data_IF_718864138146
#
_entry.id   IF_718864138146
#
_cell.length_a   1.000
_cell.length_b   1.000
_cell.length_c   1.000
_cell.angle_alpha   90.00
_cell.angle_beta   90.00
_cell.angle_gamma   90.00
#
_symmetry.space_group_name_H-M   'P 1'
#
loop_
_entity.id
_entity.type
_entity.pdbx_description
1 polymer ?
#
# COMPACT_ATOMS: atom_id res chain seq x y z
N UNK A 1 5.09 5.45 -14.12
CA UNK A 1 3.94 4.92 -13.36
C UNK A 1 4.17 5.49 -11.74
N UNK A 2 3.43 5.85 -11.53
CA UNK A 2 3.23 6.03 -9.46
C UNK A 2 2.28 5.95 -9.35
N UNK A 3 1.85 4.31 -8.53
CA UNK A 3 0.88 4.19 -7.81
C UNK A 3 0.91 5.02 -6.91
N UNK A 4 0.11 5.51 -6.03
CA UNK A 4 0.04 6.59 -4.76
C UNK A 4 -1.36 5.97 -3.96
N UNK A 5 -0.89 6.11 -2.73
CA UNK A 5 -2.42 5.97 -1.50
C UNK A 5 -1.54 7.82 -0.83
N UNK A 6 -2.76 8.06 -0.36
CA UNK A 6 -2.77 9.39 0.60
C UNK A 6 -4.13 10.07 1.09
N UNK A 7 -3.92 10.91 1.16
CA UNK A 7 -5.02 11.83 2.12
C UNK A 7 -6.18 12.38 0.83
N UNK A 8 -7.44 12.26 0.71
CA UNK A 8 -7.83 13.03 -0.09
C UNK A 8 -8.34 14.36 -0.36
N UNK A 9 -8.18 14.79 1.11
CA UNK A 9 -7.97 16.45 1.09
C UNK A 9 -7.31 17.30 0.69
N UNK A 10 -7.02 18.31 -0.06
CA UNK A 10 -6.03 19.09 -0.70
C UNK A 10 -5.17 19.57 0.69
N UNK A 11 -5.73 20.30 1.42
CA UNK A 11 -5.01 20.97 2.59
C UNK A 11 -5.03 19.86 3.82
N UNK A 12 -4.89 18.39 3.55
CA UNK A 12 -4.62 17.69 4.97
C UNK A 12 -3.19 18.04 5.22
N UNK A 13 -2.77 17.37 6.51
CA UNK A 13 -1.07 17.44 6.71
C UNK A 13 -0.65 16.24 5.46
N UNK A 14 0.54 16.87 5.42
CA UNK A 14 1.34 15.65 4.54
C UNK A 14 1.88 14.61 5.77
N UNK A 15 1.11 13.89 6.71
CA UNK A 15 1.71 13.07 7.54
C UNK A 15 1.56 11.93 7.47
N UNK A 16 0.35 11.36 5.96
CA UNK A 16 0.22 10.62 5.61
C UNK A 16 0.60 10.63 4.06
N UNK A 17 0.47 8.98 3.63
CA UNK A 17 0.83 8.90 1.61
C UNK A 17 1.86 7.87 1.78
N UNK A 18 1.56 7.37 0.93
CA UNK A 18 2.41 6.48 0.45
C UNK A 18 2.75 6.30 -1.59
N UNK A 19 3.90 5.50 -1.80
CA UNK A 19 3.52 5.76 -3.44
C UNK A 19 5.12 4.44 -3.58
N UNK A 20 5.14 3.57 -4.65
CA UNK A 20 5.11 2.60 -5.19
C UNK A 20 6.11 3.74 -7.02
N UNK A 21 6.67 3.95 -7.25
CA UNK A 21 7.77 3.84 -8.71
C UNK A 21 7.81 2.85 -9.49
N UNK A 22 7.28 2.90 -10.21
CA UNK A 22 7.19 1.44 -11.44
C UNK A 22 8.32 1.84 -12.07
N UNK A 23 9.39 0.85 -12.21
CA UNK A 23 10.38 0.58 -13.82
C UNK A 23 9.41 0.04 -14.61
N UNK A 24 10.13 0.89 -16.05
CA UNK A 24 9.44 0.06 -17.18
C UNK A 24 8.90 -1.22 -17.31
N UNK A 25 9.69 -2.26 -17.06
CA UNK A 25 9.64 -3.57 -16.91
C UNK A 25 8.82 -3.62 -15.86
N UNK A 26 8.55 -3.27 -14.46
CA UNK A 26 7.79 -3.89 -13.25
C UNK A 26 6.69 -3.22 -13.77
N UNK A 27 6.18 -2.40 -14.42
CA UNK A 27 4.51 -1.73 -15.44
C UNK A 27 3.78 -2.87 -15.89
N UNK A 28 5.12 -3.74 -17.03
CA UNK A 28 4.13 -4.62 -17.61
C UNK A 28 3.90 -5.63 -17.02
N UNK A 29 4.86 -5.79 -16.04
CA UNK A 29 3.76 -6.79 -15.36
C UNK A 29 3.00 -6.76 -13.81
N UNK A 30 2.91 -5.20 -13.99
CA UNK A 30 1.52 -4.85 -12.45
C UNK A 30 -0.42 -5.59 -13.61
N UNK A 31 -0.89 -6.56 -12.56
CA UNK A 31 -1.69 -7.10 -12.64
C UNK A 31 -3.09 -5.98 -12.08
N UNK A 32 -2.66 -5.54 -10.94
CA UNK A 32 -3.63 -4.54 -10.30
C UNK A 32 -2.70 -3.72 -9.23
N UNK A 33 -3.41 -2.64 -8.60
CA UNK A 33 -3.29 -2.50 -7.55
C UNK A 33 -4.38 -1.86 -6.66
N UNK A 34 -4.22 -1.61 -5.62
CA UNK A 34 -5.84 -0.99 -4.61
C UNK A 34 -4.73 -0.17 -3.24
N UNK A 35 -5.55 0.74 -3.04
CA UNK A 35 -5.66 1.49 -1.69
C UNK A 35 -6.38 0.89 -0.87
N UNK A 36 -5.61 1.32 0.42
CA UNK A 36 -6.08 0.36 1.92
C UNK A 36 -5.98 1.66 2.74
N UNK A 37 -6.76 2.89 2.38
CA UNK A 37 -6.48 4.10 3.17
C UNK A 37 -5.30 4.88 2.93
N UNK A 38 -4.86 6.06 3.38
CA UNK A 38 -4.17 7.22 3.47
C UNK A 38 -2.65 6.09 3.15
N UNK A 39 -2.41 5.08 4.19
CA UNK A 39 -1.10 4.62 4.43
C UNK A 39 -0.74 3.09 4.14
N UNK A 40 -1.43 2.65 3.00
CA UNK A 40 -1.00 1.41 2.80
C UNK A 40 -1.42 1.58 1.34
N UNK A 41 -0.66 0.51 0.47
CA UNK A 41 -0.81 0.49 -1.15
C UNK A 41 -0.77 -0.95 -1.36
N UNK A 42 -1.48 -1.90 -1.28
CA UNK A 42 -1.06 -3.20 -2.81
C UNK A 42 -0.83 -3.14 -4.03
N UNK A 43 0.26 -4.06 -4.21
CA UNK A 43 0.43 -4.15 -5.80
C UNK A 43 0.60 -5.23 -6.31
N UNK A 44 -0.37 -6.04 -7.14
CA UNK A 44 0.01 -7.03 -7.70
C UNK A 44 0.66 -7.71 -9.15
N UNK A 45 1.72 -8.33 -9.25
CA UNK A 45 2.46 -7.87 -10.12
C UNK A 45 2.44 -10.03 -10.65
N UNK A 46 2.54 -9.82 -11.88
CA UNK A 46 2.96 -11.18 -12.60
C UNK A 46 4.04 -11.62 -12.92
N UNK A 47 4.85 -12.83 -12.28
CA UNK A 47 5.95 -13.23 -11.91
C UNK A 47 6.37 -13.95 -13.83
N UNK A 48 7.48 -14.53 -13.81
CA UNK A 48 7.94 -15.01 -15.32
C UNK A 48 7.72 -16.60 -15.06
N UNK A 49 6.68 -17.06 -13.65
CA UNK A 49 6.58 -17.68 -13.62
C UNK A 49 5.27 -18.29 -13.43
N UNK A 50 4.34 -18.98 -14.64
CA UNK A 50 3.14 -19.30 -14.55
C UNK A 50 2.56 -19.19 -13.63
N UNK A 51 0.98 -19.05 -13.31
CA UNK A 51 0.05 -19.45 -12.18
C UNK A 51 0.71 -18.38 -11.03
N UNK A 52 1.83 -17.64 -11.08
CA UNK A 52 1.87 -17.50 -9.73
C UNK A 52 2.42 -15.44 -9.44
N UNK A 53 1.60 -15.08 -8.65
CA UNK A 53 1.07 -13.44 -8.77
C UNK A 53 2.17 -13.23 -7.55
N UNK A 54 2.78 -12.26 -7.38
CA UNK A 54 4.02 -11.49 -6.38
C UNK A 54 2.46 -10.48 -6.26
N UNK A 55 2.70 -10.39 -4.60
CA UNK A 55 1.84 -9.02 -4.00
C UNK A 55 3.04 -8.14 -3.32
N UNK A 56 3.12 -7.09 -3.62
CA UNK A 56 3.92 -6.04 -2.37
C UNK A 56 2.90 -5.24 -1.88
N UNK A 57 2.67 -5.20 -0.62
CA UNK A 57 2.15 -4.54 0.13
C UNK A 57 3.14 -3.23 0.52
N UNK A 58 3.27 -1.84 0.34
CA UNK A 58 3.90 -0.70 1.41
C UNK A 58 3.10 -0.09 2.04
N UNK A 59 3.55 0.44 3.37
CA UNK A 59 2.72 1.06 4.23
C UNK A 59 4.10 1.53 4.95
N UNK A 60 2.85 3.00 5.35
CA UNK A 60 3.58 3.79 6.48
C UNK A 60 3.07 3.39 7.50
N UNK A 61 3.72 2.65 8.62
CA UNK A 61 3.03 2.47 9.86
C UNK A 61 3.06 4.04 10.89
N UNK A 62 2.41 4.01 11.71
CA UNK A 62 1.87 4.71 12.76
C UNK A 62 2.98 5.62 13.89
N UNK A 63 3.31 6.57 14.40
CA UNK A 63 4.06 6.88 14.79
C UNK A 63 4.32 6.25 16.45
N UNK A 64 5.44 6.04 17.35
CA UNK A 64 5.36 5.82 18.65
C UNK A 64 4.64 6.40 19.66
N UNK A 65 4.30 7.63 19.08
CA UNK A 65 3.22 8.73 19.77
C UNK A 65 1.88 9.23 19.76
N UNK A 66 1.39 8.06 18.41
CA UNK A 66 0.21 7.68 18.44
C UNK A 66 -0.63 6.89 19.40
N UNK A 67 -1.56 6.82 19.66
CA UNK A 67 -2.61 6.33 20.25
C UNK A 67 -2.69 4.71 19.70
N UNK A 68 -2.18 3.99 21.03
CA UNK A 68 -2.64 2.39 20.93
C UNK A 68 -3.63 1.85 20.02
N UNK A 69 -4.93 2.81 20.36
CA UNK A 69 -6.21 2.22 19.37
C UNK A 69 -6.21 2.22 17.71
N UNK A 70 -4.82 3.60 17.33
CA UNK A 70 -4.82 3.72 16.39
C UNK A 70 -3.14 2.67 15.54
N UNK A 71 -3.01 2.29 16.76
CA UNK A 71 -1.81 1.27 16.41
C UNK A 71 -2.37 0.05 15.93
N UNK A 72 -3.41 -0.44 16.91
CA UNK A 72 -3.96 -1.92 16.80
C UNK A 72 -4.98 -1.68 15.57
N UNK A 73 -5.37 -0.90 15.19
CA UNK A 73 -7.15 -0.60 14.05
C UNK A 73 -5.67 -0.62 12.73
N UNK A 74 -4.56 0.05 12.60
CA UNK A 74 -3.61 -0.02 11.72
C UNK A 74 -3.25 -1.74 11.24
N UNK A 75 -3.18 -2.07 12.64
CA UNK A 75 -1.91 -3.63 12.50
C UNK A 75 -3.00 -4.50 12.36
N UNK A 76 -4.43 -4.66 12.85
CA UNK A 76 -5.72 -4.86 11.79
C UNK A 76 -6.16 -5.49 10.58
N UNK A 77 -5.68 -3.90 9.84
CA UNK A 77 -6.29 -3.51 8.97
C UNK A 77 -5.19 -4.15 7.75
N UNK A 78 -3.71 -3.96 8.29
CA UNK A 78 -2.91 -4.56 7.36
C UNK A 78 -2.72 -6.10 7.61
N UNK A 79 -3.39 -6.46 8.56
CA UNK A 79 -3.29 -8.38 8.37
C UNK A 79 -4.43 -8.61 7.44
N UNK A 80 -5.61 -7.98 7.64
CA UNK A 80 -6.83 -8.16 6.88
C UNK A 80 -6.26 -8.22 5.27
N UNK A 81 -5.41 -7.40 4.82
CA UNK A 81 -5.15 -7.41 3.43
C UNK A 81 -4.22 -8.42 2.91
N UNK A 82 -3.55 -8.97 3.93
CA UNK A 82 -2.91 -11.10 3.75
C UNK A 82 -3.76 -11.92 3.70
N UNK A 83 -4.72 -11.42 4.25
CA UNK A 83 -6.31 -12.38 4.26
C UNK A 83 -6.83 -12.80 3.16
N UNK A 84 -6.40 -11.61 2.15
CA UNK A 84 -7.22 -11.58 0.75
C UNK A 84 -6.16 -11.83 -0.57
#
# INVERSE_FOLDING_TARGET
MLLYSGHEEENAPHTQGVALILSKVARNALVGWESHGSKIIKASFKTMEEGIIMNITQCYAPTNDSNDDIKDQFYERLQSIIEK
#
